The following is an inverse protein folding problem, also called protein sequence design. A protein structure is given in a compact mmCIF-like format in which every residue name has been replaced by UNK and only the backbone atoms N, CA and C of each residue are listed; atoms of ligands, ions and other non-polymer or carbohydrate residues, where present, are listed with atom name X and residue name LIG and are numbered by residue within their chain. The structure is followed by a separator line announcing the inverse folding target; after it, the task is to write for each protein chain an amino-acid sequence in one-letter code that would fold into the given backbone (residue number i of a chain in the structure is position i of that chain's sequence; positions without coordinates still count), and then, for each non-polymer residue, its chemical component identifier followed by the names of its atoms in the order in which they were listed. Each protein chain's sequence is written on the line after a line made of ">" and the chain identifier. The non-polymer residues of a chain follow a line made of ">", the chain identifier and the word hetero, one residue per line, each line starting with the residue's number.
data_IF_077929475576
#
_entry.id   IF_077929475576
#
_cell.length_a   1.000
_cell.length_b   1.000
_cell.length_c   1.000
_cell.angle_alpha   90.00
_cell.angle_beta   90.00
_cell.angle_gamma   90.00
#
_symmetry.space_group_name_H-M   'P 1'
#
loop_
_entity.id
_entity.type
_entity.pdbx_description
1 polymer ?
#
# COMPACT_ATOMS: atom_id res chain seq x y z
N UNK A 1 -26.72 19.40 0.46
CA UNK A 1 -25.38 18.58 0.17
C UNK A 1 -25.15 17.22 0.61
N UNK A 2 -24.74 16.27 -0.49
CA UNK A 2 -24.40 15.26 -0.18
C UNK A 2 -22.99 14.68 0.44
N UNK A 3 -22.70 14.87 1.33
CA UNK A 3 -21.32 13.76 1.65
C UNK A 3 -21.43 12.28 1.94
N UNK A 4 -19.89 11.91 1.58
CA UNK A 4 -19.78 10.30 2.24
C UNK A 4 -19.59 10.13 4.11
N UNK A 5 -20.52 9.03 4.25
CA UNK A 5 -20.18 8.94 5.87
C UNK A 5 -19.59 7.85 5.81
N UNK A 6 -18.30 8.14 6.62
CA UNK A 6 -17.95 6.59 7.25
C UNK A 6 -18.22 5.82 8.19
N UNK A 7 -18.65 4.81 7.85
CA UNK A 7 -19.63 4.00 8.45
C UNK A 7 -18.84 2.70 9.19
N UNK A 8 -17.19 2.39 8.94
CA UNK A 8 -16.28 0.65 9.12
C UNK A 8 -14.83 1.49 8.05
N UNK A 9 -14.10 1.51 9.10
CA UNK A 9 -12.54 1.23 8.71
C UNK A 9 -11.66 0.14 9.22
N UNK A 10 -11.39 -0.53 7.90
CA UNK A 10 -10.60 -2.18 8.36
C UNK A 10 -9.17 -1.83 7.93
N UNK A 11 -8.38 -2.50 8.95
CA UNK A 11 -6.64 -2.51 8.46
C UNK A 11 -6.10 -4.24 8.28
N UNK A 12 -5.95 -4.08 8.03
CA UNK A 12 -4.73 -6.07 7.85
C UNK A 12 -3.23 -5.48 6.95
N UNK A 13 -2.29 -6.44 8.14
CA UNK A 13 -0.89 -6.23 8.01
C UNK A 13 -0.39 -7.46 7.57
N UNK A 14 0.78 -7.70 6.55
CA UNK A 14 1.14 -8.78 6.74
C UNK A 14 1.22 -9.87 7.85
N UNK A 15 1.39 -10.99 8.48
CA UNK A 15 1.76 -11.84 9.76
C UNK A 15 2.89 -11.28 10.67
N UNK A 16 3.90 -10.97 9.52
CA UNK A 16 5.32 -10.83 10.22
C UNK A 16 5.88 -9.81 10.18
N UNK A 17 6.68 -9.25 10.91
CA UNK A 17 7.30 -7.96 10.63
C UNK A 17 9.21 -7.81 10.89
N UNK A 18 9.69 -6.86 10.32
CA UNK A 18 10.92 -7.15 10.62
C UNK A 18 11.61 -5.62 11.34
N UNK A 19 11.98 -5.25 12.30
CA UNK A 19 13.29 -4.06 12.86
C UNK A 19 13.91 -3.73 11.93
N UNK A 20 13.87 -1.93 11.89
CA UNK A 20 14.07 -1.27 10.71
C UNK A 20 16.23 -1.82 11.15
N UNK A 21 16.25 -1.95 12.21
CA UNK A 21 17.73 -2.45 12.51
C UNK A 21 18.26 -3.94 11.58
N UNK A 22 17.12 -4.84 12.00
CA UNK A 22 17.41 -6.18 10.97
C UNK A 22 17.31 -5.90 9.58
N UNK A 23 16.16 -5.00 8.86
CA UNK A 23 15.86 -4.57 8.18
C UNK A 23 17.37 -3.65 7.29
N UNK A 24 18.06 -2.55 7.69
CA UNK A 24 19.35 -2.23 7.35
C UNK A 24 20.30 -3.15 7.14
N UNK A 25 20.56 -4.49 7.87
CA UNK A 25 21.64 -5.55 7.71
C UNK A 25 20.95 -6.32 6.35
N UNK A 26 19.86 -6.73 6.26
CA UNK A 26 19.06 -6.94 5.03
C UNK A 26 19.89 -6.23 3.99
N UNK A 27 19.39 -4.72 3.78
CA UNK A 27 19.74 -3.86 2.50
C UNK A 27 21.21 -4.02 2.79
N UNK A 28 22.28 -4.27 3.66
CA UNK A 28 23.36 -4.17 3.55
C UNK A 28 23.81 -5.64 2.12
N UNK A 29 22.65 -6.70 2.32
CA UNK A 29 23.43 -7.93 1.71
C UNK A 29 22.91 -7.72 0.23
N UNK A 30 22.00 -6.70 -0.01
CA UNK A 30 21.61 -6.48 -1.40
C UNK A 30 22.21 -5.10 -2.83
N UNK A 31 23.33 -5.36 -1.41
CA UNK A 31 24.48 -4.50 -2.16
C UNK A 31 26.02 -4.63 -1.95
N UNK A 32 26.41 -5.40 -3.50
CA UNK A 32 27.75 -5.61 -3.36
C UNK A 32 28.37 -4.72 -4.49
N UNK A 33 29.55 -4.21 -3.34
CA UNK A 33 30.48 -2.79 -4.25
C UNK A 33 32.03 -3.66 -4.60
N UNK A 34 32.61 -2.79 -4.84
CA UNK A 34 34.23 -3.69 -5.64
C UNK A 34 35.02 -3.17 -4.07
N UNK A 35 36.13 -3.50 -3.85
CA UNK A 35 36.85 -3.86 -2.45
C UNK A 35 37.34 -2.52 -1.85
N UNK A 36 36.94 -1.11 -2.23
CA UNK A 36 37.59 0.26 -2.00
C UNK A 36 36.29 0.78 -1.63
N UNK A 37 35.26 0.42 -1.96
CA UNK A 37 33.67 1.16 -1.74
C UNK A 37 33.22 0.29 -0.40
N UNK A 38 33.49 -1.04 0.14
CA UNK A 38 33.12 -1.60 1.18
C UNK A 38 33.24 -0.94 2.43
N UNK A 39 34.26 -0.25 2.83
CA UNK A 39 35.04 0.19 4.17
C UNK A 39 33.81 0.38 4.85
N UNK A 40 32.82 1.14 4.54
CA UNK A 40 31.81 2.45 5.61
C UNK A 40 30.44 2.19 4.94
N UNK A 41 30.35 1.08 3.78
CA UNK A 41 29.01 1.19 3.17
C UNK A 41 27.64 0.40 3.99
N UNK A 42 27.79 -0.67 5.05
CA UNK A 42 26.92 -1.24 5.81
C UNK A 42 26.34 0.35 6.99
N UNK A 43 27.45 0.81 7.50
CA UNK A 43 27.37 1.68 8.43
C UNK A 43 26.50 2.81 8.13
N UNK A 44 26.68 3.07 6.86
CA UNK A 44 25.80 4.73 5.91
C UNK A 44 24.28 3.96 5.79
N UNK A 45 24.01 2.96 5.22
CA UNK A 45 23.19 1.78 5.09
C UNK A 45 22.44 2.03 6.51
N UNK A 46 22.93 1.56 7.25
CA UNK A 46 22.35 1.77 8.82
C UNK A 46 21.97 3.12 9.33
N UNK A 47 22.97 3.92 8.51
CA UNK A 47 22.43 5.38 9.42
C UNK A 47 21.32 6.26 8.24
N UNK A 48 21.08 5.82 7.46
CA UNK A 48 19.94 6.27 6.13
C UNK A 48 18.80 5.61 6.95
N UNK A 49 18.94 4.38 7.21
CA UNK A 49 17.60 3.41 7.65
C UNK A 49 17.10 3.89 9.73
N UNK A 50 17.85 4.23 10.35
CA UNK A 50 18.14 5.00 11.06
C UNK A 50 17.19 6.23 11.16
N UNK A 51 17.37 7.37 10.32
CA UNK A 51 17.08 8.45 10.30
C UNK A 51 15.97 8.36 9.63
N UNK A 52 14.57 7.25 8.49
CA UNK A 52 13.53 7.40 8.29
C UNK A 52 12.88 7.44 9.05
N UNK A 53 12.85 6.94 10.56
CA UNK A 53 11.48 7.46 11.39
C UNK A 53 11.12 6.29 11.45
N UNK A 54 11.27 5.07 10.97
CA UNK A 54 10.45 3.81 11.38
C UNK A 54 11.02 3.22 12.15
N UNK A 55 10.55 2.44 12.96
CA UNK A 55 10.98 1.38 14.10
C UNK A 55 10.77 -0.20 13.36
N UNK A 56 9.27 -0.66 12.55
CA UNK A 56 9.17 -2.03 12.51
C UNK A 56 8.59 -2.04 10.67
N UNK A 57 8.59 -2.60 10.20
CA UNK A 57 7.83 -3.01 8.49
C UNK A 57 7.50 -4.41 8.79
N UNK A 58 6.19 -4.07 7.95
CA UNK A 58 5.40 -6.16 7.51
C UNK A 58 5.83 -5.81 6.94
N UNK A 59 5.85 -7.28 5.54
CA UNK A 59 6.09 -7.27 4.71
C UNK A 59 5.73 -8.99 3.96
N UNK A 60 4.47 -8.58 3.31
CA UNK A 60 4.67 -10.10 2.48
C UNK A 60 5.34 -11.24 2.72
N UNK A 61 6.93 -10.88 2.24
CA UNK A 61 7.85 -11.94 2.06
C UNK A 61 8.24 -12.66 3.05
N UNK A 62 8.22 -11.92 4.45
CA UNK A 62 8.84 -12.61 5.86
C UNK A 62 7.75 -13.74 5.89
N UNK A 63 9.22 -15.04 6.51
CA UNK A 63 8.11 -16.08 7.04
C UNK A 63 8.53 -16.34 8.38
N UNK A 64 8.96 -15.16 9.13
CA UNK A 64 8.88 -15.17 10.80
C UNK A 64 9.34 -13.53 11.54
N UNK A 65 9.17 -13.01 12.20
CA UNK A 65 9.22 -12.19 13.15
C UNK A 65 10.51 -11.85 13.80
N UNK A 66 11.53 -12.53 13.12
CA UNK A 66 12.93 -12.93 13.90
C UNK A 66 13.79 -11.46 13.66
N UNK A 67 14.93 -10.70 14.74
CA UNK A 67 15.76 -9.93 13.82
C UNK A 67 16.98 -10.78 13.55
N UNK A 68 17.19 -11.85 14.29
CA UNK A 68 18.70 -12.97 13.74
C UNK A 68 18.76 -13.54 12.99
N UNK A 69 17.90 -14.07 12.01
CA UNK A 69 17.89 -15.26 10.86
C UNK A 69 17.18 -15.27 10.44
N UNK A 70 16.41 -14.24 9.70
CA UNK A 70 15.44 -14.74 9.09
C UNK A 70 15.17 -13.67 7.63
N UNK A 71 16.46 -12.96 7.12
CA UNK A 71 16.72 -11.64 6.36
C UNK A 71 17.63 -12.22 4.84
N UNK A 72 17.83 -12.91 4.71
CA UNK A 72 17.77 -13.71 3.58
C UNK A 72 16.87 -14.18 3.13
N UNK A 73 15.97 -13.50 3.06
CA UNK A 73 14.21 -14.14 2.81
C UNK A 73 14.46 -14.84 0.98
N UNK A 74 14.10 -16.02 0.55
CA UNK A 74 14.23 -16.79 -0.75
C UNK A 74 13.74 -15.95 -1.57
N UNK A 75 13.18 -14.41 -2.07
CA UNK A 75 12.54 -14.05 -2.32
C UNK A 75 13.58 -12.80 -3.20
N UNK A 76 14.57 -12.20 -1.93
CA UNK A 76 15.45 -11.60 -2.31
C UNK A 76 16.81 -11.92 -1.86
N UNK A 77 17.96 -13.02 -2.51
CA UNK A 77 19.15 -13.15 -2.47
C UNK A 77 20.34 -12.28 -2.46
N UNK A 78 21.36 -12.65 -1.24
CA UNK A 78 22.41 -11.79 -1.57
C UNK A 78 23.10 -11.42 -2.71
N UNK A 79 23.14 -10.07 -3.22
CA UNK A 79 23.44 -9.39 -4.08
C UNK A 79 24.82 -10.80 -4.88
N UNK A 80 24.50 -11.34 -5.94
CA UNK A 80 25.72 -12.22 -6.53
C UNK A 80 27.28 -11.17 -6.97
N UNK A 81 26.62 -10.46 -7.88
CA UNK A 81 27.65 -9.24 -7.98
C UNK A 81 26.90 -7.92 -8.41
N UNK A 82 27.93 -6.59 -8.66
CA UNK A 82 27.92 -5.73 -7.89
C UNK A 82 26.70 -5.20 -9.42
N UNK A 83 26.73 -5.58 -10.18
CA UNK A 83 25.35 -5.53 -11.20
C UNK A 83 23.90 -6.46 -11.19
N UNK A 84 23.90 -6.87 -10.23
CA UNK A 84 22.91 -8.06 -9.37
C UNK A 84 21.72 -6.78 -9.25
N UNK A 85 20.09 -6.92 -9.69
CA UNK A 85 19.24 -5.84 -9.65
C UNK A 85 17.95 -6.81 -9.30
N UNK A 86 18.47 -8.24 -8.60
CA UNK A 86 17.53 -8.73 -7.82
C UNK A 86 16.34 -9.35 -8.65
N UNK A 87 14.91 -9.84 -8.38
CA UNK A 87 13.90 -10.32 -8.54
C UNK A 87 13.44 -9.66 -9.84
N UNK A 88 13.40 -10.03 -10.97
CA UNK A 88 12.42 -9.47 -12.17
C UNK A 88 11.07 -8.67 -12.00
N UNK A 89 10.67 -7.91 -12.20
CA UNK A 89 9.39 -7.31 -12.35
C UNK A 89 8.44 -8.62 -12.39
N UNK A 90 8.65 -9.24 -13.17
CA UNK A 90 7.67 -10.78 -13.58
C UNK A 90 7.38 -11.15 -12.19
N UNK A 91 8.86 -11.72 -11.94
CA UNK A 91 8.68 -12.43 -10.49
C UNK A 91 7.75 -11.53 -9.38
N UNK A 92 8.36 -10.00 -9.30
CA UNK A 92 7.50 -9.24 -8.62
C UNK A 92 5.85 -9.19 -8.71
N UNK A 93 5.33 -9.41 -10.15
CA UNK A 93 3.83 -8.91 -10.34
C UNK A 93 3.43 -10.52 -9.77
N UNK A 94 4.23 -11.70 -9.95
CA UNK A 94 3.74 -12.90 -9.52
C UNK A 94 3.02 -12.96 -8.20
N UNK A 95 4.08 -12.73 -7.51
CA UNK A 95 3.91 -12.31 -6.27
C UNK A 95 2.92 -11.47 -5.41
N UNK A 96 3.19 -10.30 -6.26
CA UNK A 96 1.94 -9.21 -5.99
C UNK A 96 0.30 -10.12 -6.08
N UNK A 97 -0.15 -11.11 -7.21
CA UNK A 97 -1.10 -11.40 -8.09
C UNK A 97 -1.16 -12.98 -6.27
N UNK A 98 -0.46 -13.06 -5.45
CA UNK A 98 -0.65 -13.74 -4.56
C UNK A 98 -0.87 -13.07 -3.22
N UNK A 99 -0.29 -12.47 -2.91
CA UNK A 99 -0.27 -11.70 -1.65
C UNK A 99 -1.09 -10.43 -1.28
N UNK A 100 -1.62 -9.71 -2.43
CA UNK A 100 -2.25 -8.88 -2.24
C UNK A 100 -3.86 -9.08 -2.35
N UNK A 101 -4.48 -9.78 -2.62
CA UNK A 101 -5.79 -10.27 -2.60
C UNK A 101 -5.91 -10.87 -1.16
N UNK A 102 -5.48 -11.76 -0.62
CA UNK A 102 -6.01 -12.08 0.89
C UNK A 102 -5.62 -10.67 1.84
N UNK A 103 -4.82 -9.73 1.86
CA UNK A 103 -4.57 -8.66 2.73
C UNK A 103 -5.95 -7.43 2.64
N UNK A 104 -5.94 -7.43 1.01
CA UNK A 104 -7.32 -6.73 0.50
C UNK A 104 -8.64 -7.31 1.45
N UNK A 105 -8.68 -8.41 1.42
CA UNK A 105 -9.56 -9.42 1.91
C UNK A 105 -10.31 -8.93 3.23
N UNK A 106 -8.92 -9.25 3.76
CA UNK A 106 -8.66 -8.96 5.47
C UNK A 106 -9.22 -7.29 5.99
N UNK A 107 -8.60 -6.62 5.47
CA UNK A 107 -8.81 -4.87 5.41
C UNK A 107 -10.69 -4.64 5.06
N UNK A 108 -10.96 -5.65 4.48
CA UNK A 108 -12.06 -5.05 3.48
C UNK A 108 -13.31 -5.57 4.62
N UNK A 109 -12.88 -7.13 5.09
CA UNK A 109 -14.07 -7.88 5.57
C UNK A 109 -14.02 -6.90 6.99
N UNK A 110 -12.82 -6.40 8.02
CA UNK A 110 -13.08 -5.70 8.90
C UNK A 110 -13.39 -4.73 9.38
N UNK A 111 -13.22 -3.59 7.60
CA UNK A 111 -14.10 -2.57 7.33
C UNK A 111 -15.92 -2.78 7.55
N UNK A 112 -16.24 -3.87 6.61
CA UNK A 112 -17.43 -4.24 6.37
C UNK A 112 -18.83 -4.89 7.62
N UNK A 113 -17.56 -5.69 8.48
CA UNK A 113 -17.87 -5.96 9.92
C UNK A 113 -18.22 -4.70 10.79
N UNK A 114 -17.09 -3.50 11.10
CA UNK A 114 -17.07 -2.36 11.80
C UNK A 114 -18.29 -1.40 11.49
N UNK A 115 -19.09 -1.93 9.69
CA UNK A 115 -20.11 -1.12 9.37
C UNK A 115 -21.14 -1.45 9.71
N UNK A 116 -21.55 -2.87 10.28
CA UNK A 116 -22.57 -3.26 10.25
C UNK A 116 -23.56 -3.50 8.93
N UNK A 117 -22.93 -3.12 7.85
CA UNK A 117 -23.62 -3.07 6.45
C UNK A 117 -23.73 -4.66 6.03
N UNK A 118 -24.51 -5.83 5.50
CA UNK A 118 -24.79 -6.44 4.97
C UNK A 118 -23.97 -6.35 3.46
N UNK A 119 -22.69 -7.18 3.16
CA UNK A 119 -22.08 -7.68 2.06
C UNK A 119 -23.07 -7.05 0.40
N UNK A 120 -23.96 -7.62 0.60
CA UNK A 120 -24.77 -7.52 -0.67
C UNK A 120 -25.57 -6.14 -0.60
N UNK A 121 -25.41 -5.17 0.19
CA UNK A 121 -25.90 -4.01 -0.39
C UNK A 121 -24.67 -3.01 -0.71
N UNK A 122 -23.69 -3.75 -0.62
CA UNK A 122 -22.75 -2.85 -1.46
C UNK A 122 -22.60 -2.60 -2.83
N UNK A 123 -22.77 -1.47 -3.02
CA UNK A 123 -23.16 -0.77 -4.90
C UNK A 123 -22.11 -0.94 -5.24
N UNK A 124 -21.24 -0.14 -4.90
CA UNK A 124 -19.74 0.32 -5.73
C UNK A 124 -18.53 -0.61 -5.08
N UNK A 125 -17.42 -0.93 -5.30
CA UNK A 125 -16.37 -1.34 -5.14
C UNK A 125 -15.52 -0.58 -5.94
N UNK A 126 -14.36 0.17 -5.25
CA UNK A 126 -13.31 1.09 -5.29
C UNK A 126 -11.96 0.62 -4.82
N UNK A 127 -10.84 0.05 -6.03
CA UNK A 127 -9.68 -0.27 -5.45
C UNK A 127 -8.67 0.47 -5.77
N UNK A 128 -7.92 0.52 -5.07
CA UNK A 128 -6.34 1.34 -4.81
C UNK A 128 -5.53 0.44 -4.85
N UNK A 129 -4.40 0.57 -5.63
CA UNK A 129 -3.12 0.19 -5.71
C UNK A 129 -1.99 1.08 -6.37
N UNK A 130 -0.67 1.18 -6.17
CA UNK A 130 0.29 1.25 -7.28
C UNK A 130 1.52 0.41 -7.26
N UNK A 131 1.67 -0.31 -6.05
CA UNK A 131 2.64 -1.44 -6.16
C UNK A 131 2.58 -2.65 -6.97
N UNK A 132 1.21 -3.14 -8.08
CA UNK A 132 1.09 -4.31 -8.50
C UNK A 132 -0.03 -4.10 -9.33
N UNK A 133 0.04 -4.56 -10.68
CA UNK A 133 -0.64 -5.43 -11.26
C UNK A 133 -1.13 -6.06 -11.98
N UNK A 134 -2.53 -6.40 -12.01
CA UNK A 134 -3.36 -8.15 -12.20
C UNK A 134 -4.35 -7.98 -12.61
N UNK A 135 -4.85 -8.40 -13.85
CA UNK A 135 -5.67 -9.11 -14.41
C UNK A 135 -6.29 -10.18 -14.76
N UNK A 136 -6.91 -11.08 -14.35
CA UNK A 136 -8.40 -10.20 -13.15
C UNK A 136 -7.64 -9.52 -11.83
N UNK A 137 -7.93 -8.61 -11.43
CA UNK A 137 -7.19 -7.74 -10.53
C UNK A 137 -8.15 -8.24 -8.79
N UNK A 138 -7.47 -8.14 -8.16
CA UNK A 138 -8.14 -8.66 -6.04
C UNK A 138 -9.92 -7.76 -6.26
N UNK A 139 -10.12 -7.19 -7.12
CA UNK A 139 -11.41 -7.11 -7.16
C UNK A 139 -12.34 -7.93 -6.97
N UNK A 140 -12.34 -8.77 -8.01
CA UNK A 140 -13.01 -9.93 -8.18
C UNK A 140 -13.07 -11.10 -6.72
N UNK A 141 -11.79 -11.40 -6.43
CA UNK A 141 -11.06 -11.91 -5.26
C UNK A 141 -12.57 -11.50 -3.81
N UNK A 142 -12.49 -9.83 -4.13
CA UNK A 142 -12.74 -9.19 -2.71
C UNK A 142 -14.81 -9.69 -3.54
N UNK A 143 -14.91 -9.99 -4.45
CA UNK A 143 -16.34 -10.09 -4.31
C UNK A 143 -16.89 -11.26 -4.36
N UNK A 144 -16.28 -12.42 -5.05
CA UNK A 144 -16.46 -13.71 -4.44
C UNK A 144 -16.30 -14.00 -3.02
N UNK A 145 -15.62 -13.75 -2.20
CA UNK A 145 -14.98 -14.15 -0.63
C UNK A 145 -15.73 -13.28 0.14
N UNK A 146 -16.42 -12.09 0.41
CA UNK A 146 -16.94 -11.24 0.78
C UNK A 146 -18.33 -11.19 0.40
N UNK A 147 -18.75 -11.78 -0.30
CA UNK A 147 -20.17 -12.12 -1.40
C UNK A 147 -21.08 -10.79 -1.27
N UNK A 148 -20.01 -9.71 -2.19
CA UNK A 148 -20.56 -8.97 -2.52
C UNK A 148 -21.41 -9.32 -3.99
N UNK A 149 -22.21 -8.58 -4.30
CA UNK A 149 -23.70 -8.72 -5.75
C UNK A 149 -22.25 -8.89 -7.04
N UNK A 150 -22.95 -9.82 -7.80
CA UNK A 150 -22.14 -10.03 -9.04
C UNK A 150 -22.04 -8.57 -9.87
N UNK A 151 -23.52 -7.46 -9.67
CA UNK A 151 -23.77 -6.73 -9.93
C UNK A 151 -22.45 -5.31 -9.92
N UNK A 152 -22.32 -5.71 -8.78
CA UNK A 152 -21.62 -4.13 -8.05
C UNK A 152 -20.61 -3.36 -8.75
N UNK A 153 -20.88 -2.01 -9.04
CA UNK A 153 -19.80 -1.43 -10.10
C UNK A 153 -18.16 -1.34 -9.39
N UNK A 154 -17.60 -1.70 -10.39
CA UNK A 154 -15.99 -1.90 -9.98
C UNK A 154 -15.56 -0.28 -10.65
N UNK A 155 -14.65 0.30 -9.88
CA UNK A 155 -13.61 0.96 -10.36
C UNK A 155 -12.36 0.89 -9.75
N UNK A 156 -11.22 0.72 -10.44
CA UNK A 156 -9.86 0.97 -9.89
C UNK A 156 -9.09 2.38 -10.28
N UNK A 157 -8.66 2.75 -8.91
CA UNK A 157 -7.81 3.90 -9.16
C UNK A 157 -5.90 3.55 -9.05
N UNK A 158 -5.77 3.38 -10.18
CA UNK A 158 -4.14 2.58 -10.03
C UNK A 158 -3.27 3.37 -10.26
N UNK A 159 -1.47 3.27 -10.13
CA UNK A 159 -0.34 3.87 -10.48
C UNK A 159 -0.62 5.34 -9.89
N UNK A 160 -0.94 5.68 -8.68
CA UNK A 160 -1.00 7.45 -8.19
C UNK A 160 -0.50 7.79 -6.86
N UNK A 161 0.30 6.57 -6.79
CA UNK A 161 1.46 6.70 -6.25
C UNK A 161 0.77 6.58 -4.58
N UNK A 162 1.28 7.59 -3.38
CA UNK A 162 0.75 7.55 -1.98
C UNK A 162 -0.52 8.75 -1.55
N UNK A 163 -0.56 9.10 -3.11
CA UNK A 163 -2.26 9.83 -2.49
C UNK A 163 -3.26 9.12 -3.78
N UNK A 164 -3.41 8.03 -4.21
CA UNK A 164 -4.15 7.14 -4.06
C UNK A 164 -5.21 6.74 -3.48
N UNK A 165 -5.48 6.71 -2.41
CA UNK A 165 -6.36 6.49 -1.60
C UNK A 165 -7.31 7.56 -1.38
N UNK A 166 -6.53 8.92 -1.26
CA UNK A 166 -7.24 9.86 -1.40
C UNK A 166 -8.57 10.32 -2.80
N UNK A 167 -7.97 9.89 -4.19
CA UNK A 167 -8.74 9.68 -5.09
C UNK A 167 -9.54 8.71 -5.07
N UNK A 168 -9.44 7.24 -4.40
CA UNK A 168 -10.20 6.72 -4.51
C UNK A 168 -11.95 7.31 -3.45
N UNK A 169 -11.45 7.91 -2.34
CA UNK A 169 -12.18 8.30 -1.62
C UNK A 169 -12.65 9.81 -2.38
N UNK A 170 -12.46 10.61 -3.55
CA UNK A 170 -12.95 11.40 -4.07
C UNK A 170 -14.22 10.54 -5.11
N UNK A 171 -14.19 9.87 -5.83
CA UNK A 171 -14.36 8.20 -6.25
C UNK A 171 -15.69 8.45 -5.96
N UNK A 172 -15.62 7.75 -4.17
CA UNK A 172 -16.33 7.23 -3.20
C UNK A 172 -17.31 8.56 -3.09
N UNK A 173 -17.09 9.69 -3.11
CA UNK A 173 -17.81 10.35 -2.32
C UNK A 173 -18.69 11.14 -4.24
N UNK A 174 -18.27 11.07 -5.40
CA UNK A 174 -18.57 11.28 -6.05
C UNK A 174 -20.40 10.45 -6.73
N UNK A 175 -20.04 9.01 -6.21
CA UNK A 175 -21.11 7.97 -5.98
C UNK A 175 -22.20 8.70 -5.18
N UNK A 176 -22.03 8.50 -3.96
CA UNK A 176 -22.30 9.57 -2.82
C UNK A 176 -23.81 10.84 -3.21
N UNK A 177 -22.99 11.36 -3.34
CA UNK A 177 -23.38 12.60 -4.43
C UNK A 177 -24.31 12.53 -5.72
N UNK A 178 -23.93 11.33 -6.18
CA UNK A 178 -25.19 11.03 -7.56
C UNK A 178 -26.67 10.02 -6.66
N UNK A 179 -26.01 9.01 -6.24
CA UNK A 179 -27.36 8.32 -5.75
C UNK A 179 -27.13 8.20 -4.02
N UNK A 180 -28.40 8.89 -3.77
CA UNK A 180 -28.90 8.89 -2.16
C UNK A 180 -28.29 6.96 -1.43
N UNK A 181 -28.86 6.25 -2.55
CA UNK A 181 -28.85 4.89 -2.25
C UNK A 181 -27.80 4.30 -2.17
N UNK A 182 -26.40 4.95 -2.80
CA UNK A 182 -24.69 4.30 -2.74
C UNK A 182 -24.52 3.77 -1.16
N UNK A 183 -24.11 2.42 -1.61
CA UNK A 183 -23.15 1.76 -0.37
C UNK A 183 -21.71 1.57 -1.04
N UNK A 184 -21.01 2.63 -0.23
CA UNK A 184 -19.70 2.16 -1.12
C UNK A 184 -18.60 1.41 -0.61
N UNK A 185 -17.80 0.28 -1.26
CA UNK A 185 -16.29 0.25 -0.26
C UNK A 185 -14.88 0.74 -0.89
N UNK A 186 -14.38 1.53 -0.48
CA UNK A 186 -13.09 1.72 -1.04
C UNK A 186 -11.90 0.97 -0.31
N UNK A 187 -11.55 0.19 -1.02
CA UNK A 187 -10.05 -0.92 -0.76
C UNK A 187 -8.56 -0.40 -1.35
N UNK A 188 -7.74 -0.08 -0.50
CA UNK A 188 -6.60 0.19 -0.56
C UNK A 188 -5.07 -1.20 -0.29
N UNK A 189 -4.74 -1.85 -1.14
CA UNK A 189 -3.85 -2.18 -0.73
C UNK A 189 -2.22 -2.31 -1.83
N UNK A 190 -1.33 -2.25 -0.38
CA UNK A 190 -0.08 -1.79 -1.18
C UNK A 190 1.11 -2.99 -0.99
N UNK A 191 1.90 -3.34 -1.74
CA UNK A 191 3.56 -4.07 -1.29
C UNK A 191 4.51 -3.63 -1.82
N UNK A 192 5.15 -2.84 -1.38
CA UNK A 192 6.14 -1.88 -1.69
C UNK A 192 7.15 -2.91 -1.39
N UNK A 193 7.27 -3.65 -0.24
CA UNK A 193 8.62 -4.27 -0.48
C UNK A 193 9.27 -5.45 -1.47
N UNK A 194 8.10 -5.68 -2.16
CA UNK A 194 8.07 -6.28 -3.26
C UNK A 194 8.96 -5.32 -4.67
N UNK A 195 9.10 -4.15 -3.95
CA UNK A 195 10.10 -3.40 -4.95
C UNK A 195 11.50 -2.77 -4.39
N UNK A 196 12.08 -3.70 -3.28
CA UNK A 196 13.12 -3.38 -2.51
C UNK A 196 14.46 -3.37 -4.07
N UNK A 197 14.99 -2.59 -4.34
CA UNK A 197 16.27 -2.25 -5.46
C UNK A 197 17.09 -2.24 -4.64
N UNK A 198 17.92 -3.12 -5.51
CA UNK A 198 19.77 -3.77 -5.46
C UNK A 198 20.31 -2.40 -5.66
N UNK A 199 21.64 -2.69 -5.32
CA UNK A 199 23.03 -1.76 -5.70
C UNK A 199 23.06 -0.48 -4.65
N UNK A 200 24.17 -0.01 -5.07
CA UNK A 200 24.17 1.03 -3.98
C UNK A 200 23.65 2.49 -4.93
N UNK A 201 22.81 3.16 -4.46
CA UNK A 201 22.13 4.65 -4.80
C UNK A 201 21.43 5.35 -3.94
N UNK A 202 21.75 6.13 -3.01
CA UNK A 202 21.37 6.69 -1.64
C UNK A 202 19.82 7.18 -1.87
N UNK A 203 19.02 7.41 -2.91
CA UNK A 203 17.97 7.32 -3.20
C UNK A 203 17.09 6.25 -3.06
N UNK A 204 17.25 5.35 -3.43
CA UNK A 204 16.97 3.94 -3.94
C UNK A 204 17.32 3.09 -2.26
N UNK A 205 18.24 3.53 -1.14
CA UNK A 205 18.22 3.29 -0.05
C UNK A 205 17.21 3.85 0.83
N UNK A 206 17.35 5.08 0.66
CA UNK A 206 16.14 5.57 1.48
C UNK A 206 14.68 5.48 0.83
N UNK A 207 14.52 4.76 -0.12
CA UNK A 207 12.79 4.20 -0.54
C UNK A 207 13.06 2.89 0.43
N UNK A 208 14.16 1.80 0.11
CA UNK A 208 14.03 0.77 0.60
C UNK A 208 14.13 0.63 1.97
N UNK A 209 13.82 1.96 3.19
CA UNK A 209 13.86 1.68 4.21
C UNK A 209 12.55 2.46 4.74
N UNK A 210 11.81 3.37 4.12
CA UNK A 210 10.79 3.95 4.11
C UNK A 210 9.26 2.80 3.77
N UNK A 211 9.46 2.39 2.84
CA UNK A 211 8.18 1.92 2.13
C UNK A 211 8.07 0.01 3.11
N UNK A 212 6.66 -0.35 2.90
CA UNK A 212 5.95 -1.23 4.05
C UNK A 212 5.06 -1.65 2.89
N UNK A 213 4.05 -3.28 3.51
CA UNK A 213 2.94 -3.36 2.84
C UNK A 213 1.92 -3.28 4.05
N UNK A 214 0.78 -3.67 3.25
CA UNK A 214 -0.18 -3.32 4.34
C UNK A 214 -1.66 -3.26 3.50
N UNK A 215 -2.93 -3.06 3.42
CA UNK A 215 -4.40 -3.07 3.10
C UNK A 215 -5.11 -1.95 3.82
N UNK A 216 -6.03 -1.01 3.59
CA UNK A 216 -6.97 -0.40 4.76
C UNK A 216 -7.97 -0.20 3.64
N UNK A 217 -9.56 -0.71 4.06
CA UNK A 217 -10.57 -0.22 3.83
C UNK A 217 -11.23 0.27 4.24
N UNK A 218 -12.37 1.10 3.63
CA UNK A 218 -13.71 2.05 4.23
C UNK A 218 -14.53 1.64 3.70
N UNK A 219 -15.88 1.48 4.36
CA UNK A 219 -17.28 1.30 3.59
C UNK A 219 -17.86 2.72 4.26
N UNK A 220 -18.83 3.38 3.57
CA UNK A 220 -19.73 4.59 3.85
C UNK A 220 -20.53 4.58 2.73
N UNK A 221 -21.34 5.63 2.88
CA UNK A 221 -22.73 6.05 2.44
C UNK A 221 -23.10 7.76 2.20
N UNK A 222 -23.74 7.39 1.46
CA UNK A 222 -24.61 9.46 0.94
C UNK A 222 -25.42 9.41 2.61
N UNK A 223 -24.60 10.91 3.03
CA UNK A 223 -25.51 11.28 3.78
C UNK A 223 -25.63 12.60 3.42
N UNK A 224 -26.79 13.02 4.25
CA UNK A 224 -27.13 14.49 4.22
C UNK A 224 -26.25 15.55 5.21
N UNK A 225 -25.64 16.64 4.58
CA UNK A 225 -24.78 17.40 5.52
C UNK A 225 -25.50 18.43 6.46
N UNK A 226 -25.07 17.84 8.16
CA UNK A 226 -25.95 18.34 8.98
C UNK A 226 -26.95 17.07 9.64
N UNK A 227 -27.21 15.80 9.16
CA UNK A 227 -28.46 15.06 9.72
C UNK A 227 -27.46 14.25 10.50
N UNK A 228 -28.50 13.66 11.94
CA UNK A 228 -27.72 13.24 12.50
C UNK A 228 -26.94 11.68 11.94
N UNK A 229 -25.67 11.64 12.26
CA UNK A 229 -24.93 10.80 11.94
C UNK A 229 -25.20 9.37 13.25
N UNK A 230 -26.37 8.38 13.01
CA UNK A 230 -26.31 7.66 13.94
C UNK A 230 -25.71 6.61 14.03
N UNK A 231 -24.82 5.90 15.23
CA UNK A 231 -24.26 4.89 15.36
C UNK A 231 -23.35 4.78 16.29
N UNK A 232 -22.94 3.99 17.07
CA UNK A 232 -21.66 3.55 18.20
C UNK A 232 -20.49 4.60 17.34
N UNK A 233 -20.12 5.18 17.74
CA UNK A 233 -18.75 5.60 16.96
C UNK A 233 -17.63 4.73 18.15
N UNK A 234 -16.69 4.66 17.10
CA UNK A 234 -15.04 4.31 17.41
C UNK A 234 -14.75 5.51 17.43
N UNK A 235 -13.45 5.67 18.76
CA UNK A 235 -12.95 7.62 18.85
C UNK A 235 -12.05 7.47 17.85
N UNK A 236 -12.33 8.53 17.19
CA UNK A 236 -11.18 9.70 16.45
C UNK A 236 -11.35 9.52 14.98
N UNK A 237 -12.57 8.50 14.42
CA UNK A 237 -12.51 8.23 13.12
C UNK A 237 -13.48 9.54 12.36
N UNK A 238 -12.99 10.73 11.43
CA UNK A 238 -13.61 11.19 10.98
C UNK A 238 -15.09 10.53 9.83
N UNK A 239 -16.40 11.47 10.84
CA UNK A 239 -17.48 10.33 10.03
C UNK A 239 -18.09 10.98 8.89
N UNK A 240 -17.57 11.99 8.40
CA UNK A 240 -18.35 12.58 6.84
C UNK A 240 -16.96 13.15 6.57
N UNK A 241 -17.40 12.98 4.98
CA UNK A 241 -16.38 13.30 4.16
C UNK A 241 -17.19 14.24 3.12
N UNK A 242 -17.04 15.83 3.28
CA UNK A 242 -18.28 16.75 2.89
C UNK A 242 -17.43 17.49 1.68
N UNK A 243 -16.44 17.46 1.21
CA UNK A 243 -15.34 17.63 0.22
C UNK A 243 -14.06 17.48 0.10
N UNK A 244 -13.13 17.75 -1.51
CA UNK A 244 -12.02 17.26 -1.86
C UNK A 244 -11.59 18.14 -2.20
N UNK A 245 -9.76 18.44 -2.51
CA UNK A 245 -9.44 19.75 -3.00
C UNK A 245 -8.22 18.23 -3.71
N UNK A 246 -7.35 19.26 -4.47
CA UNK A 246 -6.55 18.48 -5.63
C UNK A 246 -5.59 19.41 -6.02
N UNK A 247 -4.19 19.60 -6.11
CA UNK A 247 -3.41 21.06 -6.76
C UNK A 247 -2.33 19.51 -7.07
N UNK A 248 -1.60 20.00 -8.17
CA UNK A 248 -0.24 19.68 -8.07
C UNK A 248 0.55 21.15 -8.39
N UNK A 249 1.70 20.98 -7.54
CA UNK A 249 2.73 21.65 -7.62
C UNK A 249 3.65 22.12 -8.60
N UNK A 250 3.65 23.28 -8.85
CA UNK A 250 4.24 23.32 -10.54
C UNK A 250 5.49 23.34 -10.15
N UNK A 251 6.19 22.32 -11.55
CA UNK A 251 8.12 22.67 -11.37
C UNK A 251 7.90 20.77 -10.78
N UNK A 252 7.30 20.36 -9.75
CA UNK A 252 7.87 19.10 -8.83
C UNK A 252 7.21 17.67 -9.82
N UNK A 253 7.31 17.79 -11.01
CA UNK A 253 7.19 16.14 -11.97
C UNK A 253 8.01 15.12 -11.04
N UNK A 254 9.13 15.78 -11.48
CA UNK A 254 10.37 14.42 -11.37
C UNK A 254 10.41 14.61 -9.43
N UNK A 255 10.16 15.21 -8.92
CA UNK A 255 10.70 15.20 -7.26
C UNK A 255 10.36 13.94 -6.43
N UNK A 256 9.50 13.12 -6.87
CA UNK A 256 8.91 11.95 -6.83
C UNK A 256 8.19 11.03 -7.64
N UNK A 257 9.05 10.04 -7.99
CA UNK A 257 8.18 9.10 -9.19
C UNK A 257 8.73 7.74 -8.70
N UNK A 258 7.64 7.03 -9.89
CA UNK A 258 7.91 5.66 -10.00
C UNK A 258 7.03 4.88 -10.98
N UNK A 259 8.46 4.45 -11.33
CA UNK A 259 8.67 3.74 -12.44
C UNK A 259 8.79 2.37 -12.71
N UNK A 260 7.83 1.83 -14.14
CA UNK A 260 8.18 0.06 -13.91
C UNK A 260 9.52 0.16 -15.26
N UNK A 261 10.40 -1.07 -14.60
CA UNK A 261 11.53 -0.81 -15.31
C UNK A 261 11.65 -2.64 -15.70
N UNK A 262 12.71 -3.04 -15.66
CA UNK A 262 13.09 -4.62 -15.70
C UNK A 262 12.63 -5.53 -14.50
N UNK A 263 13.34 -5.04 -12.99
CA UNK A 263 13.26 -5.42 -11.96
C UNK A 263 12.76 -4.84 -10.72
N UNK A 264 11.11 -4.82 -10.95
CA UNK A 264 10.40 -3.76 -10.27
C UNK A 264 10.01 -2.39 -10.67
N UNK A 265 9.05 -1.56 -10.37
CA UNK A 265 8.71 -0.35 -9.92
C UNK A 265 9.98 0.41 -9.16
N UNK A 266 10.45 1.33 -9.57
CA UNK A 266 11.84 2.25 -8.95
C UNK A 266 10.86 3.24 -8.91
N UNK A 267 11.58 3.51 -7.44
CA UNK A 267 11.45 4.93 -6.81
C UNK A 267 12.69 6.13 -7.39
N UNK A 268 12.21 6.92 -7.55
CA UNK A 268 13.42 8.23 -7.02
C UNK A 268 12.34 9.16 -5.95
N UNK A 269 12.87 9.52 -5.04
CA UNK A 269 12.54 10.95 -4.12
C UNK A 269 13.56 12.06 -4.06
N UNK A 270 13.79 12.94 -4.28
CA UNK A 270 13.88 14.18 -4.39
C UNK A 270 14.17 14.19 -2.72
N UNK A 271 15.87 14.90 -2.36
CA UNK A 271 15.70 15.77 -0.64
C UNK A 271 15.16 16.34 -0.80
N UNK A 272 14.49 17.50 -1.67
CA UNK A 272 13.65 18.27 -1.39
C UNK A 272 12.40 18.18 -1.11
N UNK A 273 12.09 16.43 -0.96
CA UNK A 273 10.51 16.43 -0.48
C UNK A 273 10.18 15.97 0.97
#
# INVERSE_FOLDING_TARGET
>A
MTGLEILGLGTALPEYSISQEAASVFASTCVKSTVDEQRNLPALIQALYRRAGVRQRHSVLLESSSDGEATAERFYRFAATADDRGPSTADRMLRYEQEAPPLAAGAAAAAIEQSGINPQQITHLITVSCSGFSAPGFDLLLIEQLGLPASVARTHVGFMGCHGALNGLRVAHAFAAADPSAVVLVCAVELCTLHHQYGWDPQKIVANSLFADGAAAVVGRAAAVGSQIAGKSSPGIPRLIVGSASQVIPGTRDMMTWNIRNTGFEMTLSPEV
#
